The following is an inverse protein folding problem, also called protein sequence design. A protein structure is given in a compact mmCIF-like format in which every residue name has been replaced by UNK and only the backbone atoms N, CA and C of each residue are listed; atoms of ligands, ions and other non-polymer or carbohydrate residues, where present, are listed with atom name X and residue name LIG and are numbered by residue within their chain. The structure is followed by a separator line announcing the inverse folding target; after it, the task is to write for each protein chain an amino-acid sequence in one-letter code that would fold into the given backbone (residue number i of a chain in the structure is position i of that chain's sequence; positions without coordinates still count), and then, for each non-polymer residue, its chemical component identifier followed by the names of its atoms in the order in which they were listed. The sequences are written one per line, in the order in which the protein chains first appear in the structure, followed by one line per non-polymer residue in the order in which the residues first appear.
data_IF_047582299704
#
_entry.id   IF_047582299704
#
_cell.length_a   1.000
_cell.length_b   1.000
_cell.length_c   1.000
_cell.angle_alpha   90.00
_cell.angle_beta   90.00
_cell.angle_gamma   90.00
#
_symmetry.space_group_name_H-M   'P 1'
#
loop_
_entity.id
_entity.type
_entity.pdbx_description
1 polymer ?
#
# COMPACT_ATOMS: atom_id res chain seq x y z
N UNK A 1 -9.35 34.97 24.41
CA UNK A 1 -9.19 34.30 23.00
C UNK A 1 -8.71 32.64 22.61
N UNK A 2 -9.60 31.67 23.04
CA UNK A 2 -9.13 30.23 23.21
C UNK A 2 -8.82 30.11 21.66
N UNK A 3 -7.06 29.75 21.77
CA UNK A 3 -6.81 28.75 20.72
C UNK A 3 -7.48 27.80 20.24
N UNK A 4 -8.74 27.76 18.98
CA UNK A 4 -9.32 26.50 18.42
C UNK A 4 -7.94 25.17 18.60
N UNK A 5 -7.56 24.29 19.16
CA UNK A 5 -7.02 23.33 19.20
C UNK A 5 -7.11 22.85 17.23
N UNK A 6 -6.18 22.84 16.64
CA UNK A 6 -6.69 22.48 15.13
C UNK A 6 -7.03 20.67 15.36
N UNK A 7 -7.73 20.25 15.23
CA UNK A 7 -8.27 18.90 15.12
C UNK A 7 -7.54 18.21 14.28
N UNK A 8 -6.31 17.59 14.69
CA UNK A 8 -5.65 16.68 14.10
C UNK A 8 -6.16 16.04 12.51
N UNK A 9 -5.17 15.96 11.26
CA UNK A 9 -5.63 14.98 10.20
C UNK A 9 -5.85 13.97 10.28
N UNK A 10 -7.21 13.26 9.50
CA UNK A 10 -7.52 12.13 9.50
C UNK A 10 -6.51 11.21 8.37
N UNK A 11 -6.26 10.40 8.64
CA UNK A 11 -5.35 9.93 7.61
C UNK A 11 -5.50 8.46 7.70
N UNK A 12 -5.97 7.83 6.33
CA UNK A 12 -5.81 6.83 5.81
C UNK A 12 -4.94 6.07 4.86
N UNK A 13 -4.68 4.87 4.73
CA UNK A 13 -3.87 4.25 3.79
C UNK A 13 -4.27 3.19 2.75
N UNK A 14 -4.30 3.34 1.47
CA UNK A 14 -4.89 2.33 0.75
C UNK A 14 -4.05 1.71 0.35
N UNK A 15 -3.65 0.03 0.47
CA UNK A 15 -2.44 -0.64 0.15
C UNK A 15 -3.24 -1.84 -0.90
N UNK A 16 -2.18 -2.05 -2.05
CA UNK A 16 -2.31 -2.58 -2.85
C UNK A 16 -1.32 -3.95 -2.39
N UNK A 17 -1.79 -5.10 -1.78
CA UNK A 17 -1.34 -5.76 -1.30
C UNK A 17 -0.57 -6.76 -2.02
N UNK A 18 -0.73 -7.18 -3.08
CA UNK A 18 -0.05 -7.65 -4.36
C UNK A 18 1.38 -6.94 -4.73
N UNK A 19 1.12 -5.47 -5.16
CA UNK A 19 2.25 -4.33 -5.56
C UNK A 19 3.59 -4.82 -4.13
N UNK A 20 2.59 -4.58 -2.95
CA UNK A 20 3.64 -4.64 -1.61
C UNK A 20 4.23 -5.91 -1.30
N UNK A 21 3.72 -6.82 -1.79
CA UNK A 21 4.32 -8.10 -1.59
C UNK A 21 5.70 -8.47 -2.39
N UNK A 22 5.09 -8.24 -3.81
CA UNK A 22 6.07 -8.55 -4.48
C UNK A 22 7.22 -8.11 -4.90
N UNK A 23 6.82 -6.22 -4.68
CA UNK A 23 7.95 -5.20 -4.47
C UNK A 23 9.16 -5.44 -3.64
N UNK A 24 8.44 -6.35 -2.38
CA UNK A 24 9.12 -6.58 -0.94
C UNK A 24 10.17 -7.80 -1.20
N UNK A 25 9.44 -8.91 -1.45
CA UNK A 25 10.03 -10.00 -1.58
C UNK A 25 10.86 -10.48 -3.13
N UNK A 26 10.32 -10.18 -4.26
CA UNK A 26 11.16 -10.44 -5.45
C UNK A 26 12.78 -9.92 -5.23
N UNK A 27 13.61 -10.63 -5.96
CA UNK A 27 14.74 -9.58 -6.16
C UNK A 27 14.83 -9.22 -7.60
N UNK A 28 15.05 -8.01 -7.91
CA UNK A 28 15.47 -7.55 -9.24
C UNK A 28 16.95 -7.74 -9.67
N UNK A 29 16.74 -8.35 -11.38
CA UNK A 29 18.49 -8.83 -11.94
C UNK A 29 18.45 -7.40 -12.57
N UNK A 30 19.51 -7.10 -13.07
CA UNK A 30 20.24 -6.36 -14.25
C UNK A 30 21.25 -6.90 -14.51
N UNK A 31 21.49 -7.43 -15.82
CA UNK A 31 22.64 -7.57 -16.47
C UNK A 31 23.18 -8.85 -15.86
N UNK A 32 22.03 -10.43 -15.56
CA UNK A 32 22.67 -11.27 -14.06
C UNK A 32 22.70 -11.20 -12.95
N UNK A 33 22.88 -9.56 -12.59
CA UNK A 33 23.35 -9.51 -11.05
C UNK A 33 21.97 -8.60 -10.79
N UNK A 34 21.83 -9.62 -9.16
CA UNK A 34 20.89 -9.01 -8.43
C UNK A 34 21.01 -7.51 -8.05
N UNK A 35 20.52 -6.34 -8.51
CA UNK A 35 20.40 -5.36 -7.98
C UNK A 35 19.68 -5.16 -6.90
N UNK A 36 18.73 -5.65 -6.21
CA UNK A 36 17.90 -5.65 -5.02
C UNK A 36 17.57 -7.22 -4.52
N UNK A 37 17.68 -7.36 -3.80
CA UNK A 37 17.88 -8.02 -3.09
C UNK A 37 16.38 -8.10 -2.21
N UNK A 38 15.40 -9.35 -2.71
CA UNK A 38 13.96 -9.59 -1.91
C UNK A 38 14.19 -9.57 -0.21
N UNK A 39 13.29 -9.19 0.58
CA UNK A 39 13.34 -9.23 1.87
C UNK A 39 11.60 -9.63 2.48
N UNK A 40 11.65 -10.40 3.42
CA UNK A 40 10.22 -10.34 3.96
C UNK A 40 9.53 -9.65 4.85
N UNK A 41 8.42 -8.58 4.19
CA UNK A 41 7.60 -7.78 4.98
C UNK A 41 7.28 -8.52 6.30
N UNK A 42 7.23 -7.76 7.40
CA UNK A 42 6.56 -8.19 8.75
C UNK A 42 4.97 -6.89 8.47
N UNK A 43 3.71 -7.52 8.19
CA UNK A 43 2.90 -6.78 8.31
C UNK A 43 2.57 -5.85 9.39
N UNK A 44 2.67 -6.73 10.65
CA UNK A 44 2.73 -6.05 11.72
C UNK A 44 3.47 -5.55 11.95
N UNK A 45 4.53 -4.97 12.25
CA UNK A 45 5.42 -3.66 12.00
C UNK A 45 5.01 -2.80 10.94
N UNK A 46 4.69 -3.04 9.83
CA UNK A 46 3.86 -2.38 8.68
C UNK A 46 3.31 -1.35 9.27
N UNK A 47 2.13 -2.00 9.88
CA UNK A 47 0.93 -1.27 10.54
C UNK A 47 1.15 -0.34 11.47
N UNK A 48 2.27 -0.56 12.35
CA UNK A 48 2.90 -0.05 13.29
C UNK A 48 3.25 1.18 12.89
N UNK A 49 4.21 1.31 12.03
CA UNK A 49 5.57 2.16 11.03
C UNK A 49 4.22 2.82 10.39
N UNK A 50 3.15 2.55 9.68
CA UNK A 50 2.27 3.53 9.10
C UNK A 50 1.83 4.35 10.01
N UNK A 51 1.23 3.99 11.57
CA UNK A 51 0.80 4.67 12.50
C UNK A 51 1.65 6.03 13.16
N UNK A 52 2.96 5.57 13.14
CA UNK A 52 3.79 5.74 14.19
C UNK A 52 3.78 7.22 13.52
N UNK A 53 4.77 6.85 12.01
CA UNK A 53 4.91 7.68 11.05
C UNK A 53 4.04 9.01 10.22
N UNK A 54 3.00 8.36 10.04
CA UNK A 54 1.67 9.19 9.27
C UNK A 54 0.90 9.44 9.82
N UNK A 55 0.51 8.86 11.01
CA UNK A 55 -0.99 9.44 11.90
C UNK A 55 -2.08 8.30 11.11
N UNK A 56 -1.92 7.17 10.26
CA UNK A 56 -2.78 6.08 9.80
C UNK A 56 -3.61 5.91 10.82
N UNK A 57 -4.74 5.90 10.77
CA UNK A 57 -5.96 5.74 11.76
C UNK A 57 -6.47 4.36 10.89
N UNK A 58 -6.61 4.75 10.23
CA UNK A 58 -7.39 3.14 9.13
C UNK A 58 -6.72 3.01 7.84
N UNK A 59 -6.15 1.86 8.06
CA UNK A 59 -5.15 1.00 6.67
C UNK A 59 -6.45 -0.15 6.16
N UNK A 60 -6.20 0.10 4.71
CA UNK A 60 -7.06 -0.64 4.10
C UNK A 60 -6.04 -1.48 3.11
N UNK A 61 -6.15 -2.95 3.46
CA UNK A 61 -5.53 -3.92 2.13
C UNK A 61 -6.25 -4.59 1.05
N UNK A 62 -5.83 -4.02 0.12
CA UNK A 62 -6.80 -4.86 -1.08
C UNK A 62 -6.52 -6.22 -1.29
N UNK A 63 -7.06 -7.69 -1.21
CA UNK A 63 -6.35 -8.71 -1.22
C UNK A 63 -7.31 -9.49 -2.07
N UNK A 64 -6.75 -10.41 -3.17
CA UNK A 64 -7.03 -11.50 -3.52
C UNK A 64 -8.25 -12.09 -2.60
N UNK A 65 -9.39 -12.88 -2.97
CA UNK A 65 -9.41 -13.53 -1.99
C UNK A 65 -9.37 -15.63 -2.19
N UNK A 66 -8.02 -16.19 -1.20
CA UNK A 66 -7.72 -17.52 -1.48
C UNK A 66 -8.41 -18.29 -0.56
N UNK A 67 -8.89 -19.32 -0.44
CA UNK A 67 -9.88 -20.16 0.54
C UNK A 67 -8.83 -20.60 1.52
N UNK A 68 -7.95 -21.11 1.34
CA UNK A 68 -6.49 -21.52 2.06
C UNK A 68 -6.16 -20.11 3.00
N UNK A 69 -6.61 -20.05 2.95
CA UNK A 69 -5.25 -18.10 3.70
C UNK A 69 -6.21 -17.62 4.45
N UNK A 70 -7.03 -18.40 5.26
CA UNK A 70 -8.01 -17.92 6.49
C UNK A 70 -7.33 -17.47 7.70
N UNK A 71 -5.79 -18.45 7.60
CA UNK A 71 -5.43 -17.89 9.09
C UNK A 71 -3.99 -16.48 8.33
N UNK A 72 -4.15 -16.31 7.65
CA UNK A 72 -3.38 -14.86 6.79
C UNK A 72 -4.33 -14.05 7.18
N UNK A 73 -5.54 -14.01 6.79
CA UNK A 73 -6.25 -13.28 6.75
C UNK A 73 -6.70 -12.33 8.25
N UNK A 74 -6.95 -13.32 9.07
CA UNK A 74 -7.61 -13.78 10.67
C UNK A 74 -5.98 -12.64 11.09
N UNK A 75 -4.57 -12.79 10.83
CA UNK A 75 -3.78 -11.88 11.50
C UNK A 75 -3.65 -10.68 11.16
N UNK A 76 -3.89 -10.70 9.68
CA UNK A 76 -4.04 -9.21 9.24
C UNK A 76 -5.19 -8.38 9.50
N UNK A 77 -6.37 -8.79 10.22
CA UNK A 77 -6.82 -8.24 10.75
C UNK A 77 -6.44 -7.92 12.50
N UNK A 78 -6.15 -9.06 13.29
CA UNK A 78 -5.38 -8.60 14.32
C UNK A 78 -4.18 -7.42 14.56
N UNK A 79 -4.04 -7.18 13.49
CA UNK A 79 -2.88 -6.24 13.36
C UNK A 79 -3.39 -4.52 13.08
N UNK A 80 -4.95 -4.87 12.67
CA UNK A 80 -5.64 -3.63 12.89
C UNK A 80 -5.68 -3.41 11.04
N UNK A 81 -5.77 -4.04 10.12
CA UNK A 81 -5.74 -4.10 9.10
C UNK A 81 -7.43 -4.13 8.68
N UNK A 82 -8.21 -3.32 7.45
CA UNK A 82 -9.18 -4.04 6.89
C UNK A 82 -9.23 -4.02 5.62
N UNK A 83 -9.50 -5.24 5.38
CA UNK A 83 -9.57 -6.35 4.48
C UNK A 83 -10.49 -6.02 3.34
N UNK A 84 -10.26 -5.53 1.98
CA UNK A 84 -11.12 -5.23 1.12
C UNK A 84 -10.90 -6.20 -0.33
N UNK A 85 -11.61 -7.44 -0.05
CA UNK A 85 -11.60 -8.60 -0.82
C UNK A 85 -11.91 -8.66 -1.72
N UNK A 86 -11.45 -8.96 -3.16
CA UNK A 86 -11.46 -8.86 -4.51
C UNK A 86 -11.91 -10.70 -4.73
N UNK A 87 -13.67 -10.60 -5.60
CA UNK A 87 -13.79 -11.83 -6.13
C UNK A 87 -12.41 -12.36 -7.31
N UNK A 88 -11.98 -13.21 -7.10
CA UNK A 88 -11.00 -13.75 -7.95
C UNK A 88 -11.82 -14.14 -8.87
N UNK A 89 -11.73 -14.30 -10.15
CA UNK A 89 -12.29 -15.29 -11.52
C UNK A 89 -10.87 -16.15 -11.84
N UNK A 90 -10.77 -16.82 -11.78
CA UNK A 90 -9.75 -18.52 -12.77
C UNK A 90 -9.61 -17.85 -14.13
N UNK A 91 -8.57 -17.70 -14.23
CA UNK A 91 -8.38 -17.80 -16.00
C UNK A 91 -8.35 -19.06 -16.51
N UNK A 92 -8.16 -19.40 -17.94
CA UNK A 92 -8.43 -20.02 -18.16
C UNK A 92 -7.45 -21.15 -18.55
N UNK A 93 -6.35 -20.75 -17.77
CA UNK A 93 -5.62 -22.07 -16.75
C UNK A 93 -5.38 -22.22 -15.77
N UNK A 94 -7.24 -21.91 -15.02
CA UNK A 94 -7.02 -22.23 -13.30
C UNK A 94 -6.89 -20.81 -12.47
N UNK A 95 -5.89 -20.34 -12.98
CA UNK A 95 -4.95 -19.23 -11.92
C UNK A 95 -5.91 -17.78 -11.73
N UNK A 96 -6.03 -17.75 -10.60
CA UNK A 96 -6.87 -16.35 -9.91
C UNK A 96 -6.77 -15.41 -10.43
N UNK A 97 -7.35 -14.89 -11.24
CA UNK A 97 -7.21 -13.30 -11.95
C UNK A 97 -8.26 -12.40 -11.44
N UNK A 98 -7.32 -11.03 -10.53
CA UNK A 98 -8.90 -10.22 -10.38
C UNK A 98 -7.40 -9.09 -10.44
N UNK A 99 -7.73 -8.14 -10.74
CA UNK A 99 -7.43 -6.58 -10.52
C UNK A 99 -8.30 -5.60 -9.61
N UNK A 100 -7.02 -5.36 -8.56
CA UNK A 100 -7.37 -4.92 -7.30
C UNK A 100 -7.63 -3.48 -7.70
N UNK A 101 -6.85 -2.86 -9.01
CA UNK A 101 -6.48 -1.81 -8.38
C UNK A 101 -8.23 -1.03 -8.73
N UNK A 102 -9.46 -1.41 -9.40
CA UNK A 102 -10.52 -0.26 -9.28
C UNK A 102 -10.84 -0.43 -8.59
N UNK A 103 -10.82 -1.67 -7.12
CA UNK A 103 -11.65 -1.37 -6.11
C UNK A 103 -10.53 -0.59 -5.16
N UNK A 104 -9.26 -0.47 -5.23
CA UNK A 104 -8.70 0.84 -4.09
C UNK A 104 -8.99 2.18 -4.43
N UNK A 105 -8.60 2.32 -6.09
CA UNK A 105 -9.40 3.51 -6.76
C UNK A 105 -10.64 4.04 -6.32
N UNK A 106 -11.85 3.00 -5.90
CA UNK A 106 -12.76 3.15 -5.81
C UNK A 106 -12.99 3.54 -4.42
N UNK A 107 -12.35 2.66 -3.52
CA UNK A 107 -12.12 3.22 -2.01
C UNK A 107 -12.14 4.13 -1.61
N UNK A 108 -10.74 5.00 -2.14
CA UNK A 108 -9.98 5.91 -2.29
C UNK A 108 -10.58 7.09 -2.62
N UNK A 109 -11.03 6.91 -3.99
CA UNK A 109 -11.83 7.94 -4.42
C UNK A 109 -13.33 8.51 -4.25
N UNK A 110 -14.51 7.64 -3.68
CA UNK A 110 -15.36 7.71 -3.68
C UNK A 110 -15.75 7.04 -2.07
N UNK A 111 -15.69 6.15 -1.87
CA UNK A 111 -15.99 4.99 -0.58
C UNK A 111 -16.19 5.78 0.73
N UNK A 112 -15.05 6.09 0.54
CA UNK A 112 -13.97 6.55 2.04
C UNK A 112 -13.74 8.12 1.74
N UNK A 113 -13.60 8.53 0.31
CA UNK A 113 -13.21 9.66 0.12
C UNK A 113 -13.64 11.26 1.37
N UNK A 114 -15.01 11.38 1.65
CA UNK A 114 -15.49 12.11 2.72
C UNK A 114 -14.76 11.66 4.29
N UNK A 115 -14.14 10.82 4.79
CA UNK A 115 -14.06 10.04 5.83
C UNK A 115 -12.51 10.64 5.97
N UNK A 116 -11.82 10.98 5.25
CA UNK A 116 -10.50 11.39 5.49
C UNK A 116 -9.94 12.58 4.75
N UNK A 117 -9.00 12.87 5.50
CA UNK A 117 -8.07 14.46 4.82
C UNK A 117 -6.63 14.47 4.16
N UNK A 118 -6.17 13.07 4.60
CA UNK A 118 -5.16 12.61 3.69
C UNK A 118 -4.93 10.95 3.23
N UNK A 119 -4.51 11.00 2.06
CA UNK A 119 -4.24 9.30 2.14
C UNK A 119 -3.22 9.53 1.79
N UNK A 120 -2.87 7.87 2.31
CA UNK A 120 -1.21 7.16 1.92
C UNK A 120 -1.37 5.76 1.11
N UNK A 121 -1.26 5.76 -0.83
CA UNK A 121 -0.93 5.24 -1.45
C UNK A 121 -0.08 4.26 -1.27
N UNK A 122 -0.14 2.66 -0.83
CA UNK A 122 1.05 2.09 -1.47
C UNK A 122 1.15 1.25 -2.43
N UNK A 123 1.65 1.36 -3.04
CA UNK A 123 2.06 0.82 -4.76
C UNK A 123 2.78 1.55 -5.40
N UNK A 124 3.94 1.34 -6.14
CA UNK A 124 4.97 1.29 -7.20
C UNK A 124 3.97 1.45 -8.44
N UNK A 125 2.59 1.16 -9.16
CA UNK A 125 2.41 0.82 -9.77
C UNK A 125 2.02 1.79 -10.46
N UNK A 126 1.75 1.80 -11.80
CA UNK A 126 1.61 3.52 -12.77
C UNK A 126 0.13 4.01 -13.09
N UNK A 127 -0.76 2.12 -12.61
CA UNK A 127 -1.60 2.32 -13.00
C UNK A 127 -2.93 3.39 -12.17
N UNK A 128 -2.05 3.57 -11.20
CA UNK A 128 -2.84 4.82 -10.01
C UNK A 128 -2.09 5.67 -10.34
N UNK A 129 -1.83 6.15 -11.66
CA UNK A 129 -1.42 7.83 -12.07
C UNK A 129 -2.19 8.79 -11.79
N UNK A 130 -3.61 8.54 -12.55
CA UNK A 130 -4.89 9.29 -12.28
C UNK A 130 -5.43 9.41 -10.77
N UNK A 131 -4.94 8.54 -10.02
CA UNK A 131 -5.29 8.50 -8.89
C UNK A 131 -4.79 9.70 -7.87
N UNK A 132 -3.62 9.27 -8.43
CA UNK A 132 -2.48 10.19 -7.39
C UNK A 132 -3.09 11.86 -8.07
N UNK A 133 -2.99 11.98 -9.11
CA UNK A 133 -3.65 13.59 -9.72
C UNK A 133 -4.70 14.01 -9.19
N UNK A 134 -5.46 13.16 -9.13
CA UNK A 134 -7.00 13.30 -8.58
C UNK A 134 -6.80 13.71 -6.78
N UNK A 135 -6.28 12.98 -6.02
CA UNK A 135 -6.10 13.32 -4.49
C UNK A 135 -5.17 14.67 -4.82
N UNK A 136 -3.93 14.55 -5.39
CA UNK A 136 -3.20 15.73 -5.48
C UNK A 136 -4.16 17.08 -5.49
N UNK A 137 -5.11 17.11 -6.83
CA UNK A 137 -6.02 18.58 -6.78
C UNK A 137 -6.68 19.01 -5.66
N UNK A 138 -7.28 17.29 -5.24
CA UNK A 138 -8.13 17.97 -3.96
C UNK A 138 -7.35 18.19 -2.84
N UNK A 139 -6.18 18.17 -2.80
CA UNK A 139 -5.47 18.23 -1.69
C UNK A 139 -5.53 17.20 -0.70
N UNK A 140 -5.45 16.08 -1.02
CA UNK A 140 -5.77 15.01 -0.37
C UNK A 140 -4.76 13.45 -0.54
N UNK A 141 -3.92 13.82 -1.17
CA UNK A 141 -2.61 13.14 -1.55
C UNK A 141 -1.36 13.00 -0.48
N UNK A 142 -1.62 12.60 0.53
CA UNK A 142 -0.46 12.87 1.60
C UNK A 142 1.07 12.25 1.18
N UNK A 143 1.07 10.87 1.36
CA UNK A 143 2.33 10.17 0.50
C UNK A 143 1.80 8.73 -0.26
N UNK A 144 3.32 8.80 -1.22
CA UNK A 144 2.71 7.06 -1.59
C UNK A 144 4.24 6.67 -1.56
N UNK A 145 4.04 5.58 -0.56
CA UNK A 145 4.78 4.31 0.00
C UNK A 145 4.95 3.33 -1.21
N UNK A 146 6.66 3.47 -1.89
CA UNK A 146 7.15 2.46 -2.93
C UNK A 146 7.54 1.31 -2.61
N UNK A 147 7.47 0.23 -2.65
CA UNK A 147 7.96 -0.94 -2.24
C UNK A 147 9.30 -1.26 -3.02
N UNK A 148 9.53 -1.47 -4.06
CA UNK A 148 10.49 -1.15 -4.51
C UNK A 148 11.06 -0.19 -5.92
N UNK A 149 11.72 0.51 -5.02
CA UNK A 149 12.43 1.63 -6.02
C UNK A 149 12.72 1.08 -7.32
N UNK A 150 13.26 -0.69 -7.98
CA UNK A 150 13.63 -0.71 -9.01
C UNK A 150 12.55 -0.45 -9.75
N UNK A 151 11.10 -1.36 -9.23
CA UNK A 151 9.99 -1.77 -9.75
C UNK A 151 9.13 -1.01 -9.78
N UNK A 152 9.70 0.80 -9.61
CA UNK A 152 8.66 1.76 -9.83
C UNK A 152 8.41 2.38 -11.50
N UNK A 153 7.05 2.35 -11.43
CA UNK A 153 7.00 3.28 -12.34
C UNK A 153 7.34 4.22 -13.06
N UNK A 154 7.47 5.05 -14.74
CA UNK A 154 8.15 5.93 -15.06
C UNK A 154 6.99 7.05 -14.37
N UNK A 155 5.50 7.23 -14.78
CA UNK A 155 4.74 8.01 -14.57
C UNK A 155 4.71 8.58 -13.05
N UNK A 156 5.12 7.86 -12.11
CA UNK A 156 5.03 8.39 -10.97
C UNK A 156 6.38 9.05 -10.85
N UNK A 157 7.50 9.77 -11.51
CA UNK A 157 8.30 11.10 -11.35
C UNK A 157 7.85 12.25 -10.77
N UNK A 158 6.78 12.63 -11.64
CA UNK A 158 5.80 13.67 -11.39
C UNK A 158 5.41 13.88 -9.30
N UNK A 159 6.11 12.95 -9.00
CA UNK A 159 5.52 12.99 -7.23
C UNK A 159 6.51 12.93 -6.22
N UNK A 160 7.86 13.61 -6.81
CA UNK A 160 9.10 13.24 -6.10
C UNK A 160 8.79 13.37 -4.52
N UNK A 161 8.09 14.52 -3.94
CA UNK A 161 7.92 15.08 -2.87
C UNK A 161 6.88 14.56 -2.01
N UNK A 162 6.66 13.80 -2.91
CA UNK A 162 5.02 12.50 -1.98
C UNK A 162 5.54 11.38 -1.90
N UNK A 163 7.03 11.16 -2.46
CA UNK A 163 7.32 9.61 -2.34
C UNK A 163 7.68 9.05 -1.06
N UNK A 164 7.65 7.95 -0.67
CA UNK A 164 8.66 7.10 0.45
C UNK A 164 8.89 5.74 -0.09
N UNK A 165 10.31 5.61 -0.22
CA UNK A 165 10.70 4.47 -0.42
C UNK A 165 10.97 3.58 0.42
N UNK A 166 10.09 2.21 0.67
CA UNK A 166 10.08 1.49 2.05
C UNK A 166 11.14 0.48 2.23
N UNK A 167 12.16 0.22 1.09
CA UNK A 167 13.82 -0.54 1.23
C UNK A 167 14.35 0.32 2.51
N UNK A 168 14.24 1.69 2.45
CA UNK A 168 15.24 2.37 3.50
C UNK A 168 14.61 2.16 5.18
N UNK A 169 13.62 1.61 4.93
CA UNK A 169 13.01 1.33 6.36
C UNK A 169 13.28 -0.19 6.59
N UNK A 170 13.82 -1.12 5.71
CA UNK A 170 13.58 -2.76 5.70
C UNK A 170 14.28 -3.07 7.18
N UNK A 171 15.70 -2.18 7.61
CA UNK A 171 16.15 -3.05 9.28
C UNK A 171 15.00 -3.16 10.13
N UNK A 172 14.02 -2.33 10.38
CA UNK A 172 12.66 -1.84 10.95
C UNK A 172 11.61 -2.56 10.52
N UNK A 173 11.62 -3.46 9.21
CA UNK A 173 9.97 -3.63 8.68
C UNK A 173 10.11 -5.11 8.75
N UNK A 174 11.83 -5.80 8.43
CA UNK A 174 11.84 -7.34 7.85
C UNK A 174 11.33 -8.36 8.93
N UNK A 175 11.04 -9.12 8.59
CA UNK A 175 10.32 -10.30 9.51
C UNK A 175 11.76 -10.86 9.98
N UNK A 176 12.58 -10.91 11.21
CA UNK A 176 13.17 -11.68 11.38
C UNK A 176 13.12 -13.22 11.38
N UNK A 177 13.64 -13.90 10.85
CA UNK A 177 13.66 -15.10 11.07
C UNK A 177 13.38 -16.09 12.51
N UNK A 178 12.76 -16.86 12.43
CA UNK A 178 13.50 -18.03 13.62
C UNK A 178 14.75 -18.29 13.63
#
# INVERSE_FOLDING_TARGET
MGKKRRKRPVVYAFIDSQNLNLGTSKNVYRNKKVVYKGWKLDFKKFRKYLFDKFRVTKAFLFIGYIKQNKRLYKGLRSYGYHLVFKPTVKDNLGKPKGNIDAELVLYSAAIEFANYNKAIIVSGDGDFYCLHKFLKKHKKLGKIIIPNRRAESSLLKSFQDQKVFLIRERSKLEKKGK
#
